data_IF_653127935820
#
_entry.id   IF_653127935820
#
_cell.length_a   1.000
_cell.length_b   1.000
_cell.length_c   1.000
_cell.angle_alpha   90.00
_cell.angle_beta   90.00
_cell.angle_gamma   90.00
#
_symmetry.space_group_name_H-M   'P 1'
#
loop_
_entity.id
_entity.type
_entity.pdbx_description
1 polymer ?
#
# COMPACT_ATOMS: atom_id res chain seq x y z
N UNK A 1 -0.52 10.39 -18.48
CA UNK A 1 0.09 9.04 -17.81
C UNK A 1 0.45 8.84 -16.08
N UNK A 2 -1.04 8.85 -15.53
CA UNK A 2 -0.65 8.73 -13.93
C UNK A 2 0.44 7.72 -13.52
N UNK A 3 1.20 7.89 -12.42
CA UNK A 3 1.84 7.00 -11.36
C UNK A 3 1.46 7.39 -9.92
N UNK A 4 1.16 6.32 -9.41
CA UNK A 4 0.80 5.83 -8.00
C UNK A 4 1.62 5.48 -7.36
N UNK A 5 2.30 5.52 -6.04
CA UNK A 5 2.99 5.13 -5.71
C UNK A 5 1.93 4.97 -3.98
N UNK A 6 2.66 3.62 -3.18
CA UNK A 6 2.23 3.18 -2.24
C UNK A 6 3.33 3.16 -1.39
N UNK A 7 3.49 3.73 -0.31
CA UNK A 7 4.75 3.31 0.79
C UNK A 7 3.62 2.49 1.87
N UNK A 8 4.99 1.27 1.82
CA UNK A 8 4.25 0.53 3.18
C UNK A 8 5.53 0.04 4.14
N UNK A 9 4.90 -0.28 5.41
CA UNK A 9 6.13 -0.85 6.10
C UNK A 9 6.47 -2.09 5.82
N UNK A 10 8.05 -2.60 5.83
CA UNK A 10 7.94 -3.79 5.65
C UNK A 10 7.76 -5.13 5.97
N UNK A 11 6.81 -5.84 5.55
CA UNK A 11 7.01 -7.47 6.24
C UNK A 11 4.95 -6.75 7.32
N UNK A 12 4.51 -5.48 6.41
CA UNK A 12 3.33 -5.74 7.27
C UNK A 12 2.92 -6.47 5.99
N UNK A 13 2.00 -6.52 4.80
CA UNK A 13 1.42 -7.23 3.45
C UNK A 13 2.23 -8.53 2.91
N UNK A 14 1.44 -8.87 3.18
CA UNK A 14 1.95 -10.46 2.22
C UNK A 14 1.82 -9.92 1.01
N UNK A 15 2.75 -10.80 -0.17
CA UNK A 15 2.98 -10.84 -1.73
C UNK A 15 1.68 -10.72 -1.78
N UNK A 16 0.71 -11.41 -1.76
CA UNK A 16 -0.94 -11.65 -2.07
C UNK A 16 -1.33 -10.15 -1.95
N UNK A 17 -1.64 -9.70 -0.86
CA UNK A 17 -2.30 -8.67 -0.48
C UNK A 17 -1.59 -7.02 -1.00
N UNK A 18 -0.01 -7.39 -1.65
CA UNK A 18 0.69 -6.17 -2.60
C UNK A 18 -0.33 -6.52 -3.70
N UNK A 19 -0.43 -7.84 -4.60
CA UNK A 19 -0.93 -7.71 -5.78
C UNK A 19 -2.14 -6.99 -5.49
N UNK A 20 -3.02 -7.90 -4.85
CA UNK A 20 -4.30 -6.68 -4.26
C UNK A 20 -4.49 -5.58 -4.08
N UNK A 21 -3.51 -4.56 -3.68
CA UNK A 21 -3.21 -3.74 -3.73
C UNK A 21 -2.90 -3.00 -5.17
N UNK A 22 -2.07 -3.36 -5.62
CA UNK A 22 -1.96 -2.87 -6.85
C UNK A 22 -3.53 -3.12 -8.24
N UNK A 23 -4.00 -4.43 -7.86
CA UNK A 23 -5.37 -4.22 -8.57
C UNK A 23 -6.41 -3.15 -8.39
N UNK A 24 -6.73 -3.22 -6.99
CA UNK A 24 -7.67 -1.97 -6.69
C UNK A 24 -7.31 -0.38 -6.87
N UNK A 25 -5.69 -0.63 -6.54
CA UNK A 25 -5.77 1.14 -6.52
C UNK A 25 -5.45 1.66 -8.73
N UNK A 26 -5.37 0.14 -9.44
CA UNK A 26 -5.25 0.40 -10.90
C UNK A 26 -6.88 0.85 -11.09
N UNK A 27 -7.44 -0.39 -10.67
CA UNK A 27 -9.17 -0.31 -11.04
C UNK A 27 -9.79 1.20 -10.51
N UNK A 28 -9.64 1.54 -9.31
CA UNK A 28 -10.07 3.08 -8.74
C UNK A 28 -9.61 4.10 -9.80
N UNK A 29 -8.44 4.03 -10.29
CA UNK A 29 -8.25 5.15 -11.43
C UNK A 29 -8.20 5.38 -12.61
N UNK A 30 -8.68 3.73 -12.72
CA UNK A 30 -9.25 3.49 -14.03
C UNK A 30 -10.59 3.89 -14.25
N UNK A 31 -11.54 4.21 -12.88
CA UNK A 31 -12.98 3.90 -12.97
C UNK A 31 -13.30 5.89 -13.16
N UNK A 32 -12.29 6.55 -12.68
CA UNK A 32 -12.31 8.17 -12.81
C UNK A 32 -11.20 8.31 -14.12
N UNK A 33 -10.35 7.74 -14.71
CA UNK A 33 -9.40 8.38 -16.03
C UNK A 33 -9.85 7.73 -16.99
N UNK A 34 -10.69 6.75 -17.02
CA UNK A 34 -10.89 5.79 -18.40
C UNK A 34 -10.43 4.37 -18.57
N UNK A 35 -10.75 3.43 -19.55
CA UNK A 35 -10.13 2.03 -19.58
C UNK A 35 -8.98 2.59 -20.89
N UNK A 36 -9.37 3.57 -21.64
CA UNK A 36 -8.26 3.54 -22.93
C UNK A 36 -7.04 4.27 -22.28
N UNK A 37 -6.80 4.55 -21.27
CA UNK A 37 -5.58 4.80 -19.95
C UNK A 37 -5.15 3.62 -19.49
N UNK A 38 -5.42 2.58 -19.18
CA UNK A 38 -5.47 1.29 -18.62
C UNK A 38 -3.51 0.98 -18.79
N UNK A 39 -3.52 1.12 -19.84
CA UNK A 39 -1.98 0.98 -20.30
C UNK A 39 -0.78 1.50 -19.92
N UNK A 40 -1.43 2.58 -19.72
CA UNK A 40 -0.22 3.23 -19.16
C UNK A 40 -0.44 4.46 -17.73
N UNK A 41 -1.11 3.68 -17.22
CA UNK A 41 -1.69 3.88 -15.27
C UNK A 41 -0.54 2.70 -15.01
N UNK A 42 0.19 3.47 -14.19
CA UNK A 42 1.47 2.93 -13.11
C UNK A 42 1.08 3.07 -11.43
N UNK A 43 1.34 1.43 -11.25
CA UNK A 43 0.97 1.74 -9.79
C UNK A 43 2.36 0.87 -9.02
N UNK A 44 2.84 1.62 -7.96
CA UNK A 44 4.01 0.64 -7.34
C UNK A 44 3.91 0.77 -5.76
N UNK A 45 4.46 -0.09 -5.29
CA UNK A 45 4.84 -0.20 -4.07
C UNK A 45 6.29 0.09 -3.61
N UNK A 46 6.72 0.82 -2.73
CA UNK A 46 7.63 0.80 -1.86
C UNK A 46 7.62 0.41 -0.59
N UNK A 47 7.98 -0.46 -0.33
CA UNK A 47 8.63 -1.08 0.98
C UNK A 47 9.76 0.16 2.03
N UNK A 48 9.56 0.77 2.99
CA UNK A 48 10.36 1.63 3.72
C UNK A 48 10.12 0.24 4.97
N UNK A 49 11.82 0.24 5.72
CA UNK A 49 12.49 -0.33 6.63
C UNK A 49 11.48 -0.21 7.91
N UNK A 50 11.77 -0.71 8.97
CA UNK A 50 10.51 -0.50 10.31
C UNK A 50 11.53 0.61 10.85
N UNK A 51 12.81 0.67 10.91
CA UNK A 51 13.72 1.25 11.39
C UNK A 51 13.37 2.97 11.33
N UNK A 52 12.46 3.05 9.69
CA UNK A 52 12.79 4.40 9.04
C UNK A 52 11.37 4.84 8.91
N UNK A 53 10.51 4.44 10.18
CA UNK A 53 8.99 4.87 10.10
C UNK A 53 8.45 5.26 11.40
N UNK A 54 7.89 6.19 11.28
CA UNK A 54 8.10 7.01 12.62
C UNK A 54 6.62 8.03 12.34
N UNK A 55 5.60 7.58 13.49
CA UNK A 55 4.77 8.90 13.51
C UNK A 55 4.40 9.40 15.15
N UNK A 56 4.81 10.69 15.06
CA UNK A 56 4.96 11.56 15.75
C UNK A 56 6.44 11.41 16.41
N UNK A 57 7.40 11.01 15.83
CA UNK A 57 8.42 10.53 16.39
C UNK A 57 8.79 9.06 16.71
N UNK A 58 7.33 8.34 17.01
CA UNK A 58 7.84 7.18 17.61
C UNK A 58 8.03 6.42 16.40
N UNK A 59 8.74 5.39 16.65
CA UNK A 59 9.18 4.31 15.12
C UNK A 59 7.65 3.10 15.98
N UNK A 60 7.25 2.79 13.97
CA UNK A 60 6.00 2.20 14.20
C UNK A 60 6.38 0.59 13.76
N UNK A 61 6.35 -0.47 13.74
CA UNK A 61 6.79 -1.88 13.63
C UNK A 61 5.80 -2.25 12.97
N UNK A 62 6.12 -3.28 12.35
CA UNK A 62 5.13 -4.36 11.35
C UNK A 62 4.27 -4.95 12.31
N UNK A 63 4.91 -5.55 13.62
CA UNK A 63 4.05 -6.19 14.42
C UNK A 63 2.72 -5.38 15.36
N UNK A 64 3.17 -4.30 15.30
CA UNK A 64 2.14 -2.61 15.89
C UNK A 64 0.98 -2.82 15.16
N UNK A 65 1.69 -2.58 13.79
CA UNK A 65 0.02 -2.48 12.71
C UNK A 65 -0.77 -3.50 12.79
N UNK A 66 0.22 -5.15 12.58
CA UNK A 66 -0.76 -6.52 12.89
C UNK A 66 -1.23 -6.51 14.45
N UNK A 67 -0.82 -5.91 15.51
CA UNK A 67 -1.70 -5.78 16.55
C UNK A 67 -2.83 -4.87 16.52
N UNK A 68 -2.78 -3.81 15.61
CA UNK A 68 -3.79 -2.47 15.23
C UNK A 68 -4.76 -3.96 15.08
N UNK A 69 -4.76 -4.30 13.35
CA UNK A 69 -5.30 -5.17 12.42
C UNK A 69 -6.26 -5.69 13.46
N UNK A 70 -5.43 -6.68 14.72
CA UNK A 70 -6.23 -7.94 15.27
C UNK A 70 -7.07 -7.33 16.09
N UNK A 71 -6.91 -6.03 16.73
CA UNK A 71 -7.94 -5.30 17.96
C UNK A 71 -9.39 -4.99 16.87
N UNK A 72 -8.93 -4.06 15.55
CA UNK A 72 -10.17 -3.99 15.05
C UNK A 72 -11.04 -4.97 14.12
N UNK A 73 -10.36 -6.01 14.29
CA UNK A 73 -10.81 -7.51 13.57
C UNK A 73 -11.63 -8.06 14.78
N UNK A 74 -11.66 -7.86 16.02
CA UNK A 74 -12.19 -8.10 17.23
C UNK A 74 -13.38 -7.35 17.57
#
# INVERSE_FOLDING_TARGET
MPMVTIDVIKNVFTPQQKLQLIERVTEAMISVEGEALRPVTWVRIMEVEESQWAVGGQPLTAGAVHAMQRAKAA
#
